data_IF_759126474428
#
_entry.id   IF_759126474428
#
_cell.length_a   1.000
_cell.length_b   1.000
_cell.length_c   1.000
_cell.angle_alpha   90.00
_cell.angle_beta   90.00
_cell.angle_gamma   90.00
#
_symmetry.space_group_name_H-M   'P 1'
#
loop_
_entity.id
_entity.type
_entity.pdbx_description
1 polymer ?
#
# COMPACT_ATOMS: atom_id res chain seq x y z
N UNK A 1 18.66 -28.68 8.44
CA UNK A 1 17.42 -28.55 8.68
C UNK A 1 16.49 -28.76 7.40
N UNK A 2 17.06 -28.16 6.35
CA UNK A 2 16.43 -28.43 4.94
C UNK A 2 17.45 -29.05 4.11
N UNK A 3 18.37 -28.93 4.28
CA UNK A 3 19.74 -30.09 3.46
C UNK A 3 19.17 -30.94 2.12
N UNK A 4 18.09 -32.28 2.86
CA UNK A 4 18.08 -32.93 2.04
C UNK A 4 16.45 -32.56 1.35
N UNK A 5 15.94 -31.66 1.60
CA UNK A 5 14.21 -31.41 1.57
C UNK A 5 14.40 -30.81 0.13
N UNK A 6 13.92 -31.42 -1.08
CA UNK A 6 13.84 -31.09 -1.88
C UNK A 6 12.43 -30.94 -2.21
N UNK A 7 11.28 -30.59 -1.93
CA UNK A 7 9.97 -29.82 -2.13
C UNK A 7 9.57 -28.65 -1.19
N UNK A 8 10.30 -28.44 -0.13
CA UNK A 8 9.96 -27.28 0.90
C UNK A 8 10.08 -26.14 -0.12
N UNK A 9 9.35 -24.99 -0.42
CA UNK A 9 10.01 -23.67 -0.96
C UNK A 9 9.62 -22.33 -0.51
N UNK A 10 9.61 -22.78 0.70
CA UNK A 10 8.83 -21.12 1.57
C UNK A 10 9.48 -21.83 2.89
N UNK A 11 10.72 -21.15 3.46
CA UNK A 11 10.74 -21.46 5.22
C UNK A 11 10.80 -19.84 6.04
N UNK A 12 9.53 -20.02 6.84
CA UNK A 12 9.47 -18.92 7.55
C UNK A 12 10.31 -19.11 9.08
N UNK A 13 11.52 -18.35 9.43
CA UNK A 13 12.09 -18.46 10.85
C UNK A 13 11.94 -17.19 11.38
N UNK A 14 11.19 -16.75 11.20
CA UNK A 14 11.11 -15.09 12.07
C UNK A 14 11.02 -15.41 13.38
N UNK A 15 11.58 -14.34 14.27
CA UNK A 15 11.47 -14.45 15.68
C UNK A 15 11.98 -15.46 16.59
N UNK A 16 12.64 -16.48 16.02
CA UNK A 16 13.42 -17.67 16.53
C UNK A 16 14.62 -17.11 17.33
N UNK A 17 15.10 -15.68 17.27
CA UNK A 17 16.39 -15.72 17.88
C UNK A 17 17.87 -16.69 17.86
N UNK A 18 17.95 -16.59 16.48
CA UNK A 18 18.71 -17.63 16.06
C UNK A 18 20.45 -17.38 16.00
N UNK A 19 20.40 -15.95 15.99
CA UNK A 19 21.51 -15.42 16.22
C UNK A 19 22.82 -15.50 15.00
N UNK A 20 23.77 -14.98 14.88
CA UNK A 20 24.70 -15.59 13.83
C UNK A 20 24.95 -16.81 13.81
N UNK A 21 25.43 -18.03 14.47
CA UNK A 21 25.76 -19.63 15.14
C UNK A 21 24.38 -19.78 13.91
N UNK A 22 22.84 -19.82 14.42
CA UNK A 22 21.84 -20.09 13.64
C UNK A 22 21.24 -19.79 11.89
N UNK A 23 22.49 -18.46 11.75
CA UNK A 23 22.40 -18.08 10.41
C UNK A 23 24.00 -18.86 9.66
N UNK A 24 24.56 -19.06 10.95
CA UNK A 24 25.75 -20.01 9.94
C UNK A 24 25.12 -21.40 9.71
N UNK A 25 24.12 -22.50 10.24
CA UNK A 25 23.60 -23.22 9.84
C UNK A 25 22.77 -23.30 8.91
N UNK A 26 21.81 -22.10 8.65
CA UNK A 26 20.99 -22.20 7.46
C UNK A 26 21.87 -21.70 6.75
N UNK A 27 23.14 -21.13 6.51
CA UNK A 27 23.68 -21.03 4.95
C UNK A 27 24.50 -22.38 5.06
N UNK A 28 25.03 -22.93 5.54
CA UNK A 28 25.20 -24.83 5.40
C UNK A 28 24.42 -25.20 4.81
N UNK A 29 23.21 -25.25 5.13
CA UNK A 29 22.32 -26.00 4.48
C UNK A 29 21.48 -25.27 3.00
N UNK A 30 21.53 -24.12 2.94
CA UNK A 30 21.22 -23.46 1.97
C UNK A 30 22.12 -23.40 0.54
N UNK A 31 23.48 -23.81 0.91
CA UNK A 31 24.51 -23.84 0.16
C UNK A 31 24.33 -25.23 -0.47
N UNK A 32 23.56 -25.60 -0.53
CA UNK A 32 23.40 -27.33 -0.93
C UNK A 32 21.73 -27.38 -1.82
N UNK A 33 20.88 -26.80 -0.71
CA UNK A 33 19.54 -26.68 -0.78
C UNK A 33 19.11 -26.46 -2.41
N UNK A 34 18.44 -27.54 -2.98
CA UNK A 34 17.75 -26.85 -4.43
C UNK A 34 16.27 -26.61 -4.71
N UNK A 35 15.77 -26.98 -4.01
CA UNK A 35 14.45 -26.54 -3.47
C UNK A 35 13.56 -25.45 -3.15
N UNK A 36 14.10 -24.69 -1.99
CA UNK A 36 13.90 -23.40 -1.35
C UNK A 36 14.13 -22.18 -2.46
N UNK A 37 12.54 -21.54 -2.38
CA UNK A 37 12.64 -20.31 -3.19
C UNK A 37 12.96 -18.71 -2.15
N UNK A 38 12.08 -19.16 -0.93
CA UNK A 38 11.97 -17.81 -0.45
C UNK A 38 12.15 -18.76 1.40
N UNK A 39 13.11 -17.31 2.00
CA UNK A 39 13.59 -17.23 3.24
C UNK A 39 13.56 -15.98 4.19
N UNK A 40 13.05 -16.44 5.43
CA UNK A 40 12.40 -15.57 6.04
C UNK A 40 12.91 -15.60 7.35
N UNK A 41 14.53 -15.03 7.75
CA UNK A 41 15.62 -14.62 8.98
C UNK A 41 14.69 -13.19 9.84
N UNK A 42 14.10 -12.61 9.19
CA UNK A 42 13.73 -11.80 10.12
C UNK A 42 13.57 -11.67 11.62
N UNK A 43 13.66 -10.03 12.25
CA UNK A 43 13.99 -10.65 14.11
C UNK A 43 14.43 -11.80 14.12
N UNK A 44 15.41 -11.86 14.26
CA UNK A 44 16.62 -13.26 14.87
C UNK A 44 17.83 -12.77 15.36
N UNK A 45 18.19 -11.66 15.65
CA UNK A 45 19.82 -10.39 16.66
C UNK A 45 20.84 -11.56 15.19
N UNK A 46 20.57 -11.58 14.19
CA UNK A 46 21.56 -11.67 13.07
C UNK A 46 22.50 -10.84 13.30
N UNK A 47 24.04 -10.43 12.99
CA UNK A 47 24.85 -9.30 13.04
C UNK A 47 25.46 -8.97 11.48
N UNK A 48 26.54 -8.78 11.39
CA UNK A 48 27.10 -8.64 9.97
C UNK A 48 28.06 -10.07 9.95
N UNK A 49 28.20 -10.68 10.83
CA UNK A 49 28.68 -12.17 10.74
C UNK A 49 28.11 -13.31 10.26
N UNK A 50 27.05 -13.13 10.48
CA UNK A 50 25.17 -13.96 10.26
C UNK A 50 25.29 -13.96 8.65
N UNK A 51 25.27 -12.15 8.79
CA UNK A 51 24.86 -11.86 6.84
C UNK A 51 25.85 -12.22 6.07
N UNK A 52 27.13 -12.23 6.55
CA UNK A 52 28.41 -12.75 5.61
C UNK A 52 28.03 -14.06 5.55
N UNK A 53 27.76 -15.16 6.20
CA UNK A 53 27.38 -16.74 5.92
C UNK A 53 26.36 -16.78 4.91
N UNK A 54 25.25 -15.89 5.08
CA UNK A 54 23.97 -16.12 4.06
C UNK A 54 24.11 -15.57 2.66
N UNK A 55 25.49 -14.95 2.77
CA UNK A 55 25.82 -14.34 1.67
C UNK A 55 26.36 -15.18 0.45
N UNK A 56 27.86 -15.92 1.41
CA UNK A 56 28.22 -17.03 1.04
C UNK A 56 27.51 -18.09 0.65
N UNK A 57 26.67 -18.50 1.24
CA UNK A 57 25.68 -19.66 0.69
C UNK A 57 25.24 -19.18 -0.34
N UNK A 58 24.27 -17.68 -0.41
CA UNK A 58 23.83 -17.35 -1.69
C UNK A 58 24.61 -17.03 -3.08
N UNK A 59 25.81 -17.15 -3.01
CA UNK A 59 26.99 -17.11 -4.41
C UNK A 59 26.83 -18.21 -4.98
N UNK A 60 26.53 -19.60 -4.32
CA UNK A 60 26.48 -21.01 -4.84
C UNK A 60 24.91 -20.52 -5.13
N UNK A 61 23.86 -20.91 -4.39
CA UNK A 61 22.81 -21.14 -3.99
C UNK A 61 21.47 -20.55 -5.46
N UNK A 62 21.66 -21.36 -6.94
CA UNK A 62 20.87 -20.68 -7.75
C UNK A 62 18.94 -20.75 -7.67
N UNK A 63 18.72 -21.04 -6.67
CA UNK A 63 17.11 -21.40 -6.19
C UNK A 63 16.22 -20.37 -5.73
N UNK A 64 17.11 -19.52 -4.56
CA UNK A 64 16.03 -18.88 -4.08
C UNK A 64 15.87 -17.76 -4.46
N UNK A 65 14.88 -17.24 -4.48
CA UNK A 65 14.26 -16.03 -5.24
C UNK A 65 13.72 -14.30 -4.08
N UNK A 66 13.20 -14.93 -2.47
CA UNK A 66 13.04 -14.07 -1.81
C UNK A 66 13.91 -14.28 -0.51
N UNK A 67 14.54 -12.91 -0.11
CA UNK A 67 15.37 -13.12 1.14
C UNK A 67 14.82 -12.72 2.34
N UNK A 68 14.31 -12.53 2.95
CA UNK A 68 13.73 -11.41 4.21
C UNK A 68 14.88 -11.23 5.17
N UNK A 69 15.86 -10.83 5.78
CA UNK A 69 16.66 -10.94 6.71
C UNK A 69 16.41 -9.36 7.25
N UNK A 70 15.17 -8.64 7.66
CA UNK A 70 14.68 -7.47 8.04
C UNK A 70 14.70 -7.36 9.70
N UNK A 71 15.02 -6.43 9.88
CA UNK A 71 14.84 -6.29 11.74
C UNK A 71 16.27 -7.13 12.31
N UNK A 72 17.28 -7.14 11.71
CA UNK A 72 18.35 -7.62 12.13
C UNK A 72 19.35 -6.91 12.17
N UNK A 73 20.18 -6.55 13.13
CA UNK A 73 21.37 -5.43 13.42
C UNK A 73 22.69 -5.60 12.37
N UNK A 74 22.40 -5.94 11.35
CA UNK A 74 24.00 -5.91 10.62
C UNK A 74 24.78 -4.74 10.14
N UNK A 75 24.29 -3.40 10.46
CA UNK A 75 25.22 -2.51 10.12
C UNK A 75 25.39 -2.12 8.72
N UNK A 76 26.46 -1.49 8.94
CA UNK A 76 27.43 -1.00 8.05
C UNK A 76 28.12 -2.19 7.35
N UNK A 77 28.71 -2.85 7.70
CA UNK A 77 29.73 -4.13 7.73
C UNK A 77 28.48 -5.15 6.85
N UNK A 78 27.73 -5.60 7.13
CA UNK A 78 26.22 -6.22 6.79
C UNK A 78 26.08 -5.98 5.25
N UNK A 79 25.80 -4.56 5.33
CA UNK A 79 25.62 -3.66 4.07
C UNK A 79 26.72 -3.85 2.50
N UNK A 80 28.01 -4.11 3.51
CA UNK A 80 28.92 -4.42 2.45
C UNK A 80 28.98 -6.00 2.14
N UNK A 81 28.36 -6.85 2.72
CA UNK A 81 28.10 -7.96 1.94
C UNK A 81 26.85 -8.27 1.40
N UNK A 82 25.88 -7.57 1.38
CA UNK A 82 24.60 -7.50 0.89
C UNK A 82 24.69 -6.87 -0.63
N UNK A 83 25.80 -5.49 -0.82
CA UNK A 83 25.80 -5.04 -1.93
C UNK A 83 26.68 -5.91 -2.79
N UNK A 84 28.02 -6.73 -1.85
CA UNK A 84 28.80 -7.86 -2.97
C UNK A 84 27.66 -9.03 -3.02
N UNK A 85 26.63 -9.59 -2.57
CA UNK A 85 26.03 -10.38 -3.22
C UNK A 85 24.93 -9.81 -4.27
N UNK A 86 24.25 -8.92 -4.09
CA UNK A 86 24.05 -8.02 -5.36
C UNK A 86 24.78 -7.66 -6.60
N UNK A 87 25.80 -7.59 -6.40
CA UNK A 87 26.78 -7.54 -7.66
C UNK A 87 27.01 -8.76 -8.25
N UNK A 88 26.60 -9.97 -7.71
CA UNK A 88 27.48 -11.35 -8.22
C UNK A 88 25.76 -11.61 -8.36
N UNK A 89 24.94 -11.87 -7.61
CA UNK A 89 23.63 -13.06 -7.75
C UNK A 89 22.36 -12.21 -8.41
N UNK A 90 22.41 -13.35 -9.29
CA UNK A 90 21.48 -13.29 -10.60
C UNK A 90 20.14 -14.34 -10.34
N UNK A 91 20.01 -14.32 -8.99
CA UNK A 91 18.66 -15.35 -8.55
C UNK A 91 17.67 -14.69 -7.95
N UNK A 92 18.20 -13.87 -6.78
CA UNK A 92 17.08 -13.09 -5.70
C UNK A 92 16.12 -11.64 -6.62
N UNK A 93 14.86 -12.20 -6.84
CA UNK A 93 14.35 -11.11 -7.51
C UNK A 93 13.59 -10.33 -6.12
N UNK A 94 13.64 -10.63 -4.60
CA UNK A 94 12.44 -9.83 -3.57
C UNK A 94 13.26 -9.63 -2.21
N UNK A 95 14.21 -8.32 -1.94
CA UNK A 95 15.22 -8.14 -1.10
C UNK A 95 14.33 -7.88 0.05
N UNK A 96 14.23 -7.75 1.30
CA UNK A 96 13.94 -6.98 2.55
C UNK A 96 15.25 -6.62 3.97
N UNK A 97 15.67 -5.64 3.61
CA UNK A 97 16.54 -5.16 4.23
C UNK A 97 15.68 -3.90 5.67
N UNK A 98 14.63 -3.92 5.75
CA UNK A 98 13.94 -2.93 6.47
C UNK A 98 14.72 -3.29 8.12
N UNK A 99 14.94 -2.48 8.81
CA UNK A 99 14.92 -2.23 9.95
C UNK A 99 16.00 -2.60 10.91
N UNK A 100 17.17 -2.53 9.88
CA UNK A 100 18.85 -3.16 9.61
C UNK A 100 19.50 -2.73 10.31
N UNK A 101 19.53 -1.52 10.58
CA UNK A 101 20.10 -0.16 11.40
C UNK A 101 22.04 -0.03 10.51
N UNK A 102 21.21 0.14 9.29
CA UNK A 102 21.61 0.59 7.74
C UNK A 102 22.09 2.64 8.28
N UNK A 103 23.27 2.97 8.30
CA UNK A 103 22.92 4.48 7.65
C UNK A 103 23.11 4.77 6.45
N UNK A 104 23.28 6.25 6.30
CA UNK A 104 23.55 6.51 4.60
C UNK A 104 24.70 6.07 4.21
N UNK A 105 25.71 5.51 4.84
CA UNK A 105 26.92 5.23 4.12
C UNK A 105 26.95 3.30 3.27
N UNK A 106 26.26 2.57 4.49
CA UNK A 106 25.36 0.97 4.28
C UNK A 106 24.33 1.15 3.33
N UNK A 107 23.55 1.93 3.28
CA UNK A 107 22.26 2.28 2.66
C UNK A 107 22.87 2.11 1.28
N UNK A 108 24.06 3.64 0.56
CA UNK A 108 24.76 3.91 -0.74
C UNK A 108 25.00 2.96 -1.13
N UNK A 109 26.34 2.17 -0.68
CA UNK A 109 26.78 1.02 -1.05
C UNK A 109 25.65 -0.32 -1.43
N UNK A 110 24.38 -0.30 -0.83
CA UNK A 110 23.78 -1.20 -1.43
C UNK A 110 23.48 -0.64 -2.90
N UNK A 111 22.79 0.63 -2.83
CA UNK A 111 22.25 1.19 -3.84
C UNK A 111 23.14 1.03 -5.23
N UNK A 112 24.32 1.21 -4.84
CA UNK A 112 25.31 1.36 -6.14
C UNK A 112 25.44 -0.01 -6.51
N UNK A 113 25.52 -1.24 -5.78
CA UNK A 113 25.74 -2.32 -6.01
C UNK A 113 23.74 -2.64 -7.25
N UNK A 114 23.08 -1.95 -6.98
CA UNK A 114 21.99 -2.20 -8.09
C UNK A 114 22.04 -1.52 -9.40
N UNK A 115 23.31 -0.55 -9.76
CA UNK A 115 23.40 -0.43 -10.97
C UNK A 115 23.88 -1.55 -11.75
N UNK A 116 24.34 -2.47 -11.54
CA UNK A 116 24.96 -3.91 -11.89
C UNK A 116 23.23 -4.93 -11.65
N UNK A 117 22.96 -5.26 -10.50
CA UNK A 117 21.85 -5.91 -10.62
C UNK A 117 20.32 -5.42 -11.65
N UNK A 118 20.62 -6.71 -12.43
CA UNK A 118 19.08 -6.43 -13.36
C UNK A 118 18.37 -7.31 -12.86
N UNK A 119 18.67 -8.28 -12.11
CA UNK A 119 17.20 -9.58 -11.45
C UNK A 119 16.45 -9.20 -10.26
N UNK A 120 17.30 -7.99 -9.70
CA UNK A 120 16.38 -8.18 -8.24
C UNK A 120 14.81 -6.79 -9.04
N UNK A 121 13.53 -7.41 -8.58
CA UNK A 121 12.60 -6.84 -9.06
C UNK A 121 12.03 -5.77 -7.70
N UNK A 122 11.71 -6.43 -6.70
CA UNK A 122 11.45 -6.14 -4.95
C UNK A 122 12.07 -5.42 -3.79
N UNK A 123 12.49 -4.11 -3.27
CA UNK A 123 13.37 -3.83 -2.71
C UNK A 123 12.51 -3.06 -1.36
N UNK A 124 12.93 -3.82 -0.18
CA UNK A 124 11.98 -2.71 0.78
C UNK A 124 13.23 -2.35 1.89
N UNK A 125 13.12 -1.34 2.45
CA UNK A 125 13.84 -0.10 2.81
C UNK A 125 12.83 0.85 3.77
N UNK A 126 12.18 -0.17 4.69
CA UNK A 126 11.07 0.47 5.74
C UNK A 126 12.24 1.16 7.10
N UNK A 127 12.20 1.89 7.75
CA UNK A 127 12.25 2.09 9.01
C UNK A 127 13.71 2.41 9.25
N UNK A 128 14.68 2.84 7.94
CA UNK A 128 16.31 2.99 8.35
C UNK A 128 16.59 4.09 9.22
N UNK A 129 18.01 4.40 9.05
CA UNK A 129 18.24 5.54 10.01
C UNK A 129 17.60 6.90 9.50
N UNK A 130 17.47 7.88 10.31
CA UNK A 130 17.12 9.45 9.68
C UNK A 130 17.93 10.36 8.97
N UNK A 131 19.01 9.77 8.85
CA UNK A 131 20.08 10.54 8.19
C UNK A 131 20.54 9.46 7.02
N UNK A 132 19.88 9.28 5.92
CA UNK A 132 20.06 9.01 4.59
C UNK A 132 19.94 9.30 3.51
N UNK A 133 20.20 11.04 3.62
CA UNK A 133 20.02 12.01 2.61
C UNK A 133 20.61 11.75 1.32
N UNK A 134 22.31 11.22 1.66
CA UNK A 134 22.84 11.54 -0.19
C UNK A 134 22.25 10.22 -0.66
N UNK A 135 21.76 8.91 -0.28
CA UNK A 135 21.42 7.51 0.00
C UNK A 135 20.45 8.21 -0.83
N UNK A 136 19.24 8.84 -0.40
CA UNK A 136 18.27 9.24 -1.45
C UNK A 136 18.19 10.05 -2.62
N UNK A 137 19.04 10.83 -2.69
CA UNK A 137 19.72 11.63 -3.84
C UNK A 137 20.37 10.31 -5.15
N UNK A 138 20.82 9.32 -4.55
CA UNK A 138 21.31 8.41 -5.11
C UNK A 138 20.98 7.64 -5.51
N UNK A 139 19.34 7.09 -4.79
CA UNK A 139 18.56 6.63 -5.17
C UNK A 139 17.73 7.00 -5.92
N UNK A 140 17.30 8.25 -5.87
CA UNK A 140 16.78 9.04 -7.23
C UNK A 140 17.78 8.70 -8.57
N UNK A 141 18.91 9.32 -8.65
CA UNK A 141 19.60 9.35 -9.67
C UNK A 141 19.55 8.07 -10.45
N UNK A 142 19.87 6.72 -9.37
CA UNK A 142 19.37 5.29 -9.97
C UNK A 142 18.18 5.24 -10.79
N UNK A 143 17.34 4.90 -9.92
CA UNK A 143 16.12 4.92 -10.58
C UNK A 143 15.38 5.29 -11.78
N UNK A 144 16.05 6.73 -11.95
CA UNK A 144 16.25 7.69 -13.81
C UNK A 144 17.34 7.09 -14.55
N UNK A 145 17.81 6.09 -14.25
CA UNK A 145 18.98 5.46 -15.24
C UNK A 145 18.74 3.92 -14.85
N UNK A 146 19.54 3.27 -14.26
CA UNK A 146 20.03 2.00 -13.85
C UNK A 146 19.29 1.05 -13.41
N UNK A 147 17.86 1.31 -13.03
CA UNK A 147 17.17 0.51 -12.34
C UNK A 147 16.32 -0.16 -12.82
N UNK A 148 16.35 -1.82 -12.34
CA UNK A 148 15.10 -2.39 -13.04
C UNK A 148 14.08 -2.80 -11.48
N UNK A 149 14.15 -2.02 -10.69
CA UNK A 149 13.14 -2.46 -10.10
C UNK A 149 11.86 -2.23 -10.35
N UNK A 150 10.68 -2.91 -9.86
CA UNK A 150 9.26 -2.82 -10.16
C UNK A 150 8.43 -2.37 -8.56
N UNK A 151 9.33 -2.69 -7.83
CA UNK A 151 8.25 -2.39 -6.19
C UNK A 151 9.73 -2.49 -5.27
N UNK A 152 9.05 -0.81 -4.74
CA UNK A 152 10.21 -0.34 -3.76
C UNK A 152 8.92 0.32 -2.87
N UNK A 153 9.96 -0.38 -1.57
CA UNK A 153 8.82 0.27 -0.11
C UNK A 153 10.26 0.94 0.46
N UNK A 154 9.81 2.28 1.30
CA UNK A 154 10.86 3.24 1.87
C UNK A 154 9.81 3.40 3.30
N UNK A 155 8.63 2.79 3.36
CA UNK A 155 7.89 3.16 4.97
C UNK A 155 8.29 3.15 5.48
N UNK A 156 8.42 4.45 6.63
CA UNK A 156 8.90 4.90 8.13
C UNK A 156 10.39 5.17 7.89
N UNK A 157 10.80 6.21 6.92
CA UNK A 157 11.92 6.28 6.73
C UNK A 157 11.76 8.04 6.99
N UNK A 158 10.97 8.59 7.39
CA UNK A 158 10.83 9.95 8.55
C UNK A 158 11.69 11.03 7.12
N UNK A 159 11.39 11.32 5.83
CA UNK A 159 11.96 11.86 4.49
C UNK A 159 12.16 13.28 5.05
N UNK A 160 12.85 14.10 5.05
CA UNK A 160 12.88 15.85 5.00
C UNK A 160 12.20 16.02 3.78
N UNK A 161 11.29 17.15 3.83
CA UNK A 161 10.74 17.69 2.67
C UNK A 161 11.21 17.73 1.58
N UNK A 162 12.59 17.69 1.61
CA UNK A 162 13.56 18.21 0.03
C UNK A 162 13.42 16.64 -0.78
N UNK A 163 13.84 15.69 -0.04
CA UNK A 163 13.63 14.05 -0.04
C UNK A 163 12.77 13.81 -0.59
N UNK A 164 11.47 14.21 0.19
CA UNK A 164 10.09 13.74 -0.56
C UNK A 164 9.90 14.55 -1.81
N UNK A 165 10.22 15.50 -1.81
CA UNK A 165 9.77 15.87 -3.33
C UNK A 165 10.75 15.21 -4.60
N UNK A 166 12.05 14.98 -4.06
CA UNK A 166 12.93 14.54 -5.09
C UNK A 166 12.59 13.00 -5.43
N UNK A 167 11.64 11.94 -4.45
CA UNK A 167 11.34 10.91 -4.62
C UNK A 167 9.88 10.99 -5.49
N UNK A 168 9.53 11.87 -4.80
CA UNK A 168 7.85 12.46 -6.02
C UNK A 168 8.19 12.83 -7.49
N UNK A 169 9.36 13.53 -7.85
CA UNK A 169 9.19 13.58 -9.06
C UNK A 169 10.54 13.13 -10.03
N UNK A 170 10.78 11.91 -9.01
CA UNK A 170 11.46 10.82 -9.67
C UNK A 170 10.33 9.72 -10.30
N UNK A 171 9.23 9.20 -9.52
CA UNK A 171 8.24 8.51 -10.11
C UNK A 171 8.08 9.44 -11.72
N UNK A 172 7.70 10.47 -11.61
CA UNK A 172 7.33 11.02 -12.91
C UNK A 172 8.39 10.07 -14.08
N UNK A 173 9.79 10.48 -14.04
CA UNK A 173 10.73 9.93 -14.97
C UNK A 173 10.58 8.58 -15.14
N UNK A 174 10.64 7.61 -13.88
CA UNK A 174 10.91 6.30 -13.99
C UNK A 174 9.84 5.39 -14.41
N UNK A 175 10.24 4.81 -15.68
CA UNK A 175 9.66 3.89 -16.47
C UNK A 175 9.49 2.55 -15.93
N UNK A 176 10.42 1.78 -14.81
CA UNK A 176 10.03 0.63 -14.21
C UNK A 176 9.07 0.02 -12.98
N UNK A 177 8.89 1.28 -12.45
CA UNK A 177 8.50 1.01 -10.96
C UNK A 177 6.79 1.24 -11.29
N UNK A 178 6.56 -0.07 -10.84
CA UNK A 178 4.98 -0.23 -10.81
C UNK A 178 4.30 -0.49 -9.48
N UNK A 179 5.08 -0.29 -8.00
CA UNK A 179 4.74 0.00 -6.87
C UNK A 179 5.60 0.66 -6.02
N UNK A 180 4.82 1.81 -5.53
CA UNK A 180 5.61 2.75 -4.30
C UNK A 180 5.58 3.01 -3.50
N UNK A 181 5.60 2.69 -1.92
CA UNK A 181 5.28 2.82 -0.91
C UNK A 181 6.11 3.88 0.10
N UNK A 182 5.43 5.15 -0.13
CA UNK A 182 5.85 6.45 0.87
C UNK A 182 4.87 6.79 2.11
N UNK A 183 4.71 5.53 2.31
CA UNK A 183 3.90 5.82 3.93
C UNK A 183 4.85 6.29 5.21
N UNK A 184 4.14 6.36 6.36
CA UNK A 184 5.11 6.68 7.58
C UNK A 184 5.32 7.54 7.92
N UNK A 185 4.40 9.21 8.30
CA UNK A 185 4.39 10.17 9.02
C UNK A 185 5.64 10.84 7.95
N UNK A 186 5.62 10.46 7.01
CA UNK A 186 6.24 11.75 5.90
C UNK A 186 5.21 13.10 6.65
N UNK A 187 6.13 14.63 6.21
CA UNK A 187 4.99 15.81 6.42
C UNK A 187 4.47 15.85 5.22
N UNK A 188 3.53 15.68 4.70
CA UNK A 188 2.47 15.84 3.74
C UNK A 188 2.05 17.26 3.46
N UNK A 189 2.43 18.17 3.06
CA UNK A 189 1.89 19.35 2.65
C UNK A 189 1.25 19.58 1.87
N UNK A 190 0.00 20.86 1.47
CA UNK A 190 -0.77 20.56 0.05
C UNK A 190 0.25 20.71 -1.52
N UNK A 191 1.29 21.30 -0.89
CA UNK A 191 2.33 21.89 -2.42
C UNK A 191 2.84 20.54 -2.29
N UNK A 192 3.07 19.17 -1.66
CA UNK A 192 3.87 18.18 -2.11
C UNK A 192 2.31 16.82 -2.80
N UNK A 193 0.90 17.17 -2.40
CA UNK A 193 0.02 16.74 -2.91
C UNK A 193 -0.18 17.23 -4.67
N UNK A 194 -0.29 18.33 -4.74
CA UNK A 194 0.59 18.87 -5.82
C UNK A 194 1.20 18.91 -6.49
N UNK A 195 2.75 18.21 -6.32
CA UNK A 195 3.77 17.69 -6.83
C UNK A 195 3.40 16.26 -7.04
N UNK A 196 2.40 15.48 -6.39
CA UNK A 196 1.79 14.40 -6.55
C UNK A 196 1.07 14.39 -7.77
N UNK A 197 -0.23 15.22 -7.69
CA UNK A 197 -0.70 15.14 -8.51
C UNK A 197 -0.60 15.21 -10.14
N UNK A 198 0.47 16.00 -10.36
CA UNK A 198 1.23 16.57 -11.05
C UNK A 198 2.08 15.36 -11.80
N UNK A 199 2.79 14.33 -11.11
CA UNK A 199 3.22 13.10 -11.51
C UNK A 199 2.05 11.86 -11.45
N UNK A 200 1.06 11.79 -11.26
CA UNK A 200 0.23 10.87 -11.32
C UNK A 200 -0.66 11.09 -12.78
N UNK A 201 -0.75 12.06 -13.09
CA UNK A 201 -1.46 12.73 -14.82
C UNK A 201 -0.53 12.21 -15.80
N UNK A 202 1.04 12.36 -15.58
CA UNK A 202 1.93 12.04 -16.36
C UNK A 202 2.43 10.51 -16.50
N UNK A 203 2.54 9.72 -15.35
CA UNK A 203 3.10 8.69 -14.88
C UNK A 203 2.23 7.46 -15.79
N UNK A 204 2.11 6.62 -16.29
CA UNK A 204 1.63 5.65 -16.83
C UNK A 204 2.40 4.00 -16.90
N UNK A 205 3.13 4.22 -15.48
CA UNK A 205 3.93 2.72 -15.28
C UNK A 205 3.86 2.14 -13.67
N UNK A 206 2.86 3.17 -12.97
CA UNK A 206 2.61 3.25 -11.55
C UNK A 206 1.64 2.36 -11.65
N UNK A 207 1.42 1.74 -10.65
CA UNK A 207 0.19 0.87 -10.58
C UNK A 207 -0.86 0.74 -8.93
N UNK A 208 0.52 0.84 -8.37
CA UNK A 208 0.43 0.96 -6.88
C UNK A 208 0.94 1.97 -5.93
N UNK A 209 0.20 2.99 -5.59
CA UNK A 209 0.78 4.23 -4.54
C UNK A 209 0.40 4.01 -3.23
N UNK A 210 1.01 3.88 -2.44
CA UNK A 210 0.66 4.11 -0.77
C UNK A 210 1.34 5.37 -0.20
N UNK A 211 0.57 5.87 0.16
CA UNK A 211 0.50 6.68 1.04
C UNK A 211 -0.12 7.14 2.82
N UNK A 212 0.03 5.98 3.29
CA UNK A 212 -0.64 5.62 4.30
C UNK A 212 0.26 6.44 5.34
N UNK A 213 -0.65 6.65 6.68
CA UNK A 213 -0.24 7.25 7.72
C UNK A 213 0.99 8.66 7.63
N UNK A 214 0.63 9.23 6.79
CA UNK A 214 1.47 10.46 6.40
C UNK A 214 0.93 11.52 6.82
N UNK A 215 -0.85 12.05 7.72
CA UNK A 215 -1.53 12.83 8.26
C UNK A 215 -2.08 13.66 7.05
N UNK A 216 -2.54 12.85 5.90
CA UNK A 216 -3.00 13.37 5.16
C UNK A 216 -4.47 13.93 5.30
N UNK A 217 -4.80 15.25 5.30
CA UNK A 217 -6.22 15.75 5.20
C UNK A 217 -6.95 15.62 4.16
N UNK A 218 -8.27 15.80 4.21
CA UNK A 218 -9.11 16.38 2.78
C UNK A 218 -8.64 17.34 1.75
N UNK A 219 -8.09 18.64 2.87
CA UNK A 219 -7.49 19.36 1.47
C UNK A 219 -6.38 18.76 1.21
N UNK A 220 -5.60 18.02 1.13
CA UNK A 220 -4.21 17.47 1.14
C UNK A 220 -4.61 16.39 -0.04
N UNK A 221 -5.67 15.67 0.21
CA UNK A 221 -6.37 14.77 -0.35
C UNK A 221 -6.78 14.67 -1.78
N UNK A 222 -7.38 15.83 -1.60
CA UNK A 222 -8.31 16.63 -2.96
C UNK A 222 -7.22 16.52 -4.48
N UNK A 223 -6.31 17.30 -4.50
CA UNK A 223 -5.10 17.07 -5.54
C UNK A 223 -4.99 15.63 -6.24
N UNK A 224 -4.21 15.65 -4.74
CA UNK A 224 -4.19 13.63 -5.13
C UNK A 224 -5.35 12.99 -5.94
N UNK A 225 -6.24 12.98 -5.61
CA UNK A 225 -7.50 12.63 -6.27
C UNK A 225 -8.21 13.07 -7.13
N UNK A 226 -7.97 14.33 -7.79
CA UNK A 226 -8.13 15.13 -8.71
C UNK A 226 -6.77 14.75 -10.19
N UNK A 227 -6.02 14.17 -9.92
CA UNK A 227 -4.70 13.58 -10.45
C UNK A 227 -5.05 12.41 -11.01
N UNK A 228 -6.05 11.46 -10.06
CA UNK A 228 -6.66 10.59 -10.77
C UNK A 228 -7.59 10.36 -11.91
N UNK A 229 -8.16 11.63 -12.21
CA UNK A 229 -9.09 11.80 -13.59
C UNK A 229 -8.59 11.73 -14.60
N UNK A 230 -7.07 12.11 -14.93
CA UNK A 230 -6.71 12.08 -16.19
C UNK A 230 -5.74 10.37 -16.38
N UNK A 231 -5.77 9.98 -14.86
CA UNK A 231 -4.47 8.77 -15.03
C UNK A 231 -5.06 7.35 -15.75
N UNK A 232 -4.10 7.00 -16.27
CA UNK A 232 -4.61 5.71 -16.72
C UNK A 232 -3.73 4.11 -16.78
N UNK A 233 -2.84 4.33 -15.62
CA UNK A 233 -2.10 3.30 -14.83
C UNK A 233 -2.56 3.15 -13.51
N UNK A 234 -2.52 3.53 -12.58
CA UNK A 234 -3.04 3.88 -11.26
C UNK A 234 -4.13 2.34 -11.20
N UNK A 235 -4.22 1.72 -10.49
CA UNK A 235 -4.95 0.56 -9.76
C UNK A 235 -5.25 0.53 -8.67
N UNK A 236 -4.19 0.94 -7.65
CA UNK A 236 -4.22 0.90 -6.33
C UNK A 236 -3.78 2.19 -5.51
N UNK A 237 -4.71 2.92 -4.85
CA UNK A 237 -4.18 4.07 -4.09
C UNK A 237 -4.75 3.95 -2.54
N UNK A 238 -3.24 3.89 -1.51
CA UNK A 238 -4.01 3.58 -0.37
C UNK A 238 -3.46 4.72 0.07
N UNK A 239 -4.31 4.54 1.39
CA UNK A 239 -4.64 6.03 1.77
C UNK A 239 -4.85 5.95 3.27
N UNK A 240 -4.89 5.14 3.87
CA UNK A 240 -5.15 4.52 5.51
C UNK A 240 -4.09 4.86 6.01
N UNK A 241 -4.88 5.34 7.41
CA UNK A 241 -4.39 6.11 8.59
C UNK A 241 -4.05 7.40 8.83
N UNK A 242 -4.99 7.93 7.30
CA UNK A 242 -4.57 9.74 7.28
C UNK A 242 -5.89 10.45 7.99
N UNK A 243 -6.45 11.79 7.63
CA UNK A 243 -7.22 12.15 7.93
C UNK A 243 -8.13 12.45 7.04
N UNK A 244 -8.72 11.63 5.80
CA UNK A 244 -9.43 11.82 5.06
C UNK A 244 -11.00 11.59 5.49
N UNK A 245 -12.22 12.26 5.62
CA UNK A 245 -13.13 12.56 5.79
C UNK A 245 -14.16 12.60 4.50
N UNK A 246 -14.06 13.65 3.74
CA UNK A 246 -15.63 13.74 2.51
C UNK A 246 -15.18 13.24 1.70
N UNK A 247 -15.90 11.68 1.93
CA UNK A 247 -15.58 10.94 0.75
C UNK A 247 -16.38 11.49 -0.39
N UNK A 248 -17.79 12.59 -0.32
CA UNK A 248 -18.33 12.97 -0.85
C UNK A 248 -17.57 14.03 -2.47
N UNK A 249 -16.79 14.65 -1.79
CA UNK A 249 -15.29 15.22 -2.84
C UNK A 249 -14.71 14.64 -3.44
N UNK A 250 -14.30 13.52 -2.78
CA UNK A 250 -13.44 12.24 -3.65
C UNK A 250 -14.35 11.05 -4.22
N UNK A 251 -15.46 11.22 -4.06
CA UNK A 251 -16.52 10.26 -5.27
C UNK A 251 -16.58 11.39 -6.39
N UNK A 252 -16.79 12.26 -6.25
CA UNK A 252 -16.97 13.97 -7.20
C UNK A 252 -15.79 13.43 -8.05
N UNK A 253 -14.76 13.50 -7.89
CA UNK A 253 -13.42 12.76 -9.20
C UNK A 253 -13.18 11.83 -9.26
N UNK A 254 -13.25 11.14 -8.81
CA UNK A 254 -13.16 9.38 -9.56
C UNK A 254 -14.15 9.24 -9.99
N UNK A 255 -15.50 9.69 -10.44
CA UNK A 255 -16.39 9.06 -11.42
C UNK A 255 -15.43 9.17 -13.20
N UNK A 256 -14.35 9.77 -13.07
CA UNK A 256 -14.16 10.24 -14.58
C UNK A 256 -12.92 9.23 -15.10
N UNK A 257 -12.74 8.14 -13.85
CA UNK A 257 -11.25 7.11 -13.60
C UNK A 257 -11.92 5.89 -14.05
N UNK A 258 -11.27 5.31 -15.14
CA UNK A 258 -11.54 3.98 -14.99
C UNK A 258 -10.63 2.84 -14.59
N UNK A 259 -9.67 3.49 -13.77
CA UNK A 259 -8.79 2.32 -13.94
C UNK A 259 -8.73 1.84 -12.70
N UNK A 260 -8.61 2.56 -11.71
CA UNK A 260 -8.58 1.93 -10.05
C UNK A 260 -9.85 1.37 -9.78
N UNK A 261 -9.20 0.06 -9.14
CA UNK A 261 -9.84 -0.90 -8.41
C UNK A 261 -9.83 -0.94 -7.14
N UNK A 262 -9.00 -0.01 -6.31
CA UNK A 262 -8.99 -0.15 -5.05
C UNK A 262 -8.21 0.94 -4.58
N UNK A 263 -9.00 2.29 -3.63
CA UNK A 263 -9.14 2.98 -2.78
C UNK A 263 -8.85 2.86 -1.34
N UNK A 264 -8.29 2.37 -0.99
CA UNK A 264 -7.75 1.86 0.63
C UNK A 264 -7.63 3.17 1.63
N UNK A 265 -9.39 3.50 2.05
CA UNK A 265 -9.42 4.62 2.92
C UNK A 265 -9.62 3.90 4.90
N UNK A 266 -9.18 2.99 5.14
CA UNK A 266 -9.57 1.92 6.16
C UNK A 266 -7.97 3.25 7.03
N UNK A 267 -9.01 3.20 8.49
CA UNK A 267 -8.20 3.91 9.46
C UNK A 267 -8.18 5.46 9.45
N UNK A 268 -9.12 5.94 9.03
CA UNK A 268 -8.74 7.28 8.35
C UNK A 268 -9.68 8.41 9.91
N UNK A 269 -10.57 7.14 10.61
CA UNK A 269 -11.36 7.85 11.87
C UNK A 269 -12.19 9.24 11.74
N UNK A 270 -13.21 9.38 11.25
CA UNK A 270 -14.77 9.48 11.46
C UNK A 270 -15.93 9.58 10.77
N UNK A 271 -15.54 8.11 9.90
CA UNK A 271 -17.02 7.52 8.95
C UNK A 271 -18.49 8.08 9.65
N UNK A 272 -18.88 8.52 8.99
CA UNK A 272 -20.54 9.10 9.80
C UNK A 272 -21.72 8.02 8.94
N UNK A 273 -22.57 7.73 9.36
CA UNK A 273 -23.42 6.71 8.88
C UNK A 273 -23.57 6.95 7.64
N UNK A 274 -24.20 8.20 6.83
CA UNK A 274 -24.27 8.08 5.49
C UNK A 274 -23.40 8.15 4.33
N UNK A 275 -22.01 8.11 4.96
CA UNK A 275 -20.71 8.14 4.19
C UNK A 275 -21.24 6.53 3.47
N UNK A 276 -21.35 5.71 4.83
CA UNK A 276 -21.58 4.31 4.51
C UNK A 276 -22.69 3.76 3.11
N UNK A 277 -23.99 4.73 3.11
CA UNK A 277 -24.54 4.90 1.83
C UNK A 277 -24.06 5.39 0.35
N UNK A 278 -23.58 6.43 0.47
CA UNK A 278 -22.75 7.05 -0.18
C UNK A 278 -21.58 6.23 -1.16
N UNK A 279 -20.79 5.59 -0.51
CA UNK A 279 -19.98 4.33 -1.07
C UNK A 279 -20.44 3.28 -1.30
N UNK A 280 -21.95 2.74 -0.72
CA UNK A 280 -22.49 1.79 -1.15
C UNK A 280 -23.28 2.55 -2.75
N UNK A 281 -23.33 3.24 -3.04
CA UNK A 281 -24.28 4.18 -3.84
C UNK A 281 -23.08 4.03 -5.32
N UNK A 282 -21.87 4.91 -4.93
CA UNK A 282 -20.97 4.64 -5.63
C UNK A 282 -20.29 3.65 -6.34
N UNK A 283 -20.11 2.25 -5.18
CA UNK A 283 -20.09 1.10 -5.87
C UNK A 283 -20.94 0.33 -6.42
N UNK A 284 -22.02 1.18 -7.04
CA UNK A 284 -23.51 0.28 -7.62
C UNK A 284 -22.73 1.14 -9.16
N UNK A 285 -22.38 2.10 -9.09
CA UNK A 285 -22.56 2.85 -10.25
C UNK A 285 -20.61 3.00 -11.06
N UNK A 286 -19.92 2.82 -10.24
CA UNK A 286 -18.42 2.27 -10.69
C UNK A 286 -17.96 0.72 -10.26
N UNK A 287 -18.42 0.29 -11.82
CA UNK A 287 -18.35 -1.42 -11.63
C UNK A 287 -16.76 -1.75 -11.23
N UNK A 288 -15.45 -0.96 -11.31
CA UNK A 288 -14.31 -1.16 -11.24
C UNK A 288 -13.43 -1.64 -9.63
N UNK A 289 -14.08 -0.76 -9.01
CA UNK A 289 -13.90 -0.28 -7.07
C UNK A 289 -14.98 -1.41 -6.13
N UNK A 290 -14.67 -2.51 -7.45
CA UNK A 290 -15.86 -3.50 -6.12
C UNK A 290 -15.54 -4.42 -4.87
N UNK A 291 -13.98 -4.40 -4.53
CA UNK A 291 -13.60 -5.06 -3.70
C UNK A 291 -13.32 -4.47 -2.38
N UNK A 292 -13.20 -3.70 -1.61
CA UNK A 292 -12.79 -3.17 -0.53
C UNK A 292 -13.66 -2.14 0.17
N UNK A 293 -14.84 -0.84 -0.36
CA UNK A 293 -15.34 -0.19 0.17
C UNK A 293 -16.75 -1.36 0.47
N UNK A 294 -16.65 -2.33 0.35
CA UNK A 294 -17.75 -2.91 1.00
C UNK A 294 -17.45 -3.85 2.27
N UNK A 295 -16.02 -3.40 2.78
CA UNK A 295 -15.57 -3.71 3.93
C UNK A 295 -16.08 -2.29 5.08
N UNK A 296 -16.45 -1.19 3.93
CA UNK A 296 -17.36 -0.23 4.88
C UNK A 296 -18.60 0.02 5.14
N UNK A 297 -19.36 -0.72 3.82
CA UNK A 297 -20.45 -1.08 3.90
C UNK A 297 -21.20 -2.07 5.19
N UNK A 298 -19.98 -2.59 6.29
CA UNK A 298 -20.18 -3.66 7.37
C UNK A 298 -20.07 -3.09 8.01
N UNK A 299 -19.53 -1.61 8.08
CA UNK A 299 -19.75 -1.07 10.00
C UNK A 299 -20.76 -0.86 10.82
N UNK A 300 -20.72 -0.87 11.79
CA UNK A 300 -21.63 -1.28 12.84
C UNK A 300 -23.44 -0.43 12.51
N UNK A 301 -24.06 -1.20 12.15
CA UNK A 301 -25.66 -0.81 12.00
C UNK A 301 -26.53 -0.56 13.62
N UNK A 302 -26.20 0.64 14.27
CA UNK A 302 -26.17 0.88 15.75
C UNK A 302 -28.08 1.48 15.20
N UNK A 303 -28.90 0.42 15.78
CA UNK A 303 -30.47 0.71 15.55
C UNK A 303 -30.87 2.11 15.98
N UNK A 304 -31.65 2.88 15.56
CA UNK A 304 -32.53 4.26 15.56
C UNK A 304 -33.25 4.56 14.70
N UNK A 305 -34.62 4.68 14.90
CA UNK A 305 -35.52 5.35 13.57
C UNK A 305 -35.12 6.76 13.29
N UNK A 306 -35.43 7.28 11.61
CA UNK A 306 -35.50 8.18 10.90
C UNK A 306 -36.26 9.09 11.06
N UNK A 307 -35.89 10.30 11.79
CA UNK A 307 -36.84 11.57 11.72
C UNK A 307 -37.08 12.34 10.39
N UNK A 308 -38.08 13.49 10.01
CA UNK A 308 -38.53 14.21 9.10
C UNK A 308 -37.81 14.77 8.30
N UNK A 309 -36.36 14.77 8.61
CA UNK A 309 -35.06 15.37 8.17
C UNK A 309 -34.78 14.41 6.96
N UNK A 310 -34.77 13.03 7.13
CA UNK A 310 -34.45 12.27 5.92
C UNK A 310 -35.32 11.94 5.34
N UNK A 311 -36.44 12.17 5.28
CA UNK A 311 -37.03 12.26 3.95
C UNK A 311 -37.45 13.33 3.19
N UNK A 312 -36.93 14.36 3.68
CA UNK A 312 -36.84 15.58 2.42
C UNK A 312 -35.49 15.19 1.58
N UNK A 313 -34.64 14.03 2.67
CA UNK A 313 -33.01 13.90 1.98
C UNK A 313 -33.15 13.11 0.76
N UNK A 314 -34.13 11.83 1.23
CA UNK A 314 -34.72 11.07 0.08
C UNK A 314 -35.15 11.72 -1.17
N UNK A 315 -36.13 12.81 -1.00
CA UNK A 315 -36.92 13.28 -1.92
C UNK A 315 -35.69 14.15 -2.66
N UNK A 316 -34.92 14.67 -2.36
CA UNK A 316 -33.85 15.45 -2.95
C UNK A 316 -32.85 14.78 -3.80
N UNK A 317 -31.93 13.83 -2.99
CA UNK A 317 -31.65 12.11 -3.59
C UNK A 317 -32.66 11.52 -4.97
N UNK A 318 -33.64 11.33 -4.89
CA UNK A 318 -34.65 11.32 -6.02
C UNK A 318 -34.75 12.26 -6.94
N UNK A 319 -34.82 14.19 -6.87
CA UNK A 319 -34.69 14.69 -7.95
C UNK A 319 -33.12 14.77 -8.54
N UNK A 320 -32.25 14.55 -7.83
CA UNK A 320 -30.59 14.15 -8.61
C UNK A 320 -30.57 13.34 -9.23
N UNK A 321 -31.28 12.08 -9.12
CA UNK A 321 -31.33 10.91 -9.77
C UNK A 321 -31.99 10.97 -10.85
N UNK A 322 -33.05 11.66 -10.84
CA UNK A 322 -34.18 11.79 -12.18
C UNK A 322 -33.25 12.78 -13.17
N UNK A 323 -32.00 13.51 -12.74
CA UNK A 323 -31.35 14.55 -13.31
C UNK A 323 -30.08 14.04 -14.53
N UNK A 324 -29.33 13.23 -13.58
CA UNK A 324 -27.78 12.66 -14.04
C UNK A 324 -28.01 11.34 -14.27
N UNK A 325 -29.28 10.62 -14.67
CA UNK A 325 -29.03 9.13 -14.77
C UNK A 325 -29.41 8.46 -15.98
N UNK A 326 -28.98 7.78 -16.94
CA UNK A 326 -30.02 6.98 -18.12
C UNK A 326 -31.20 6.22 -17.11
N UNK A 327 -32.22 6.64 -18.18
CA UNK A 327 -33.49 5.90 -17.87
C UNK A 327 -33.57 4.84 -17.04
N UNK A 328 -33.04 3.99 -17.64
CA UNK A 328 -32.90 2.63 -17.14
C UNK A 328 -32.21 2.13 -15.79
N UNK A 329 -31.39 3.29 -15.39
CA UNK A 329 -30.60 3.45 -14.20
C UNK A 329 -31.50 4.12 -13.23
N UNK A 330 -32.48 4.79 -13.70
CA UNK A 330 -33.58 5.50 -12.52
C UNK A 330 -34.52 4.66 -12.01
N UNK A 331 -35.05 3.92 -12.83
CA UNK A 331 -36.04 2.78 -13.12
C UNK A 331 -35.41 1.92 -11.58
N UNK A 332 -34.85 1.05 -12.16
CA UNK A 332 -34.18 0.43 -10.73
C UNK A 332 -33.83 1.07 -9.46
N UNK A 333 -33.13 2.38 -9.38
CA UNK A 333 -32.91 2.60 -8.26
C UNK A 333 -34.05 3.31 -7.62
N UNK A 334 -35.21 3.74 -8.31
CA UNK A 334 -35.95 4.32 -7.89
C UNK A 334 -37.14 2.83 -7.29
N UNK A 335 -37.00 1.71 -7.28
CA UNK A 335 -38.04 0.64 -7.22
C UNK A 335 -37.22 0.10 -5.89
N UNK A 336 -35.71 0.40 -5.84
CA UNK A 336 -34.71 0.06 -4.74
C UNK A 336 -35.22 1.17 -3.71
N UNK A 337 -35.24 2.30 -4.12
CA UNK A 337 -35.85 3.13 -2.34
C UNK A 337 -37.31 3.29 -2.45
N UNK A 338 -38.26 2.86 -3.42
CA UNK A 338 -39.38 2.36 -3.26
C UNK A 338 -40.09 1.05 -2.04
N UNK A 339 -38.92 0.15 -2.94
CA UNK A 339 -39.37 -1.35 -1.85
C UNK A 339 -39.05 -0.67 -0.23
N UNK A 340 -37.91 0.45 -0.11
CA UNK A 340 -37.25 0.51 1.36
C UNK A 340 -38.26 0.95 2.07
N UNK A 341 -39.03 1.94 1.50
CA UNK A 341 -40.50 2.89 2.35
C UNK A 341 -41.13 1.93 2.24
N UNK A 342 -41.53 0.78 1.75
CA UNK A 342 -42.55 0.14 1.69
C UNK A 342 -42.19 -0.63 2.92
N UNK A 343 -41.02 -1.39 2.99
CA UNK A 343 -40.71 -2.63 3.49
C UNK A 343 -40.90 -1.57 5.50
N UNK A 344 -40.15 -0.07 5.46
CA UNK A 344 -40.11 0.60 6.65
C UNK A 344 -41.31 0.86 6.98
N UNK A 345 -42.62 1.39 6.15
CA UNK A 345 -44.04 1.46 6.48
C UNK A 345 -44.50 -0.07 7.43
N UNK A 346 -44.62 -1.27 6.55
CA UNK A 346 -44.58 -2.57 7.83
C UNK A 346 -44.14 -2.52 8.68
N UNK A 347 -42.69 -2.28 8.77
CA UNK A 347 -42.33 -2.09 10.59
C UNK A 347 -42.74 -1.15 11.38
N UNK A 348 -42.82 -0.13 11.10
CA UNK A 348 -43.59 0.73 11.94
C UNK A 348 -45.16 0.68 12.05
N UNK A 349 -45.55 -0.31 10.85
CA UNK A 349 -47.21 -0.51 11.28
C UNK A 349 -47.36 -1.92 12.70
N UNK A 350 -46.32 -3.12 12.12
CA UNK A 350 -45.85 -4.07 13.01
C UNK A 350 -45.34 -3.22 14.70
N UNK A 351 -44.41 -2.22 15.04
CA UNK A 351 -44.22 -1.97 16.30
C UNK A 351 -45.30 -1.16 17.01
N UNK A 352 -46.52 -0.50 16.18
CA UNK A 352 -47.19 -0.14 16.48
C UNK A 352 -48.58 -1.30 17.48
N UNK A 353 -48.79 -2.12 16.21
CA UNK A 353 -49.73 -3.36 16.53
C UNK A 353 -49.02 -4.01 18.23
N UNK A 354 -47.50 -4.18 18.30
CA UNK A 354 -47.34 -4.40 19.55
C UNK A 354 -47.34 -3.46 20.32
N UNK A 355 -47.18 -2.17 20.76
CA UNK A 355 -47.48 -1.07 21.52
C UNK A 355 -48.62 -1.28 21.69
N UNK A 356 -50.16 -1.51 20.92
CA UNK A 356 -51.46 -1.76 21.30
C UNK A 356 -51.86 -3.12 21.90
N UNK A 357 -50.53 -3.47 21.69
CA UNK A 357 -51.00 -5.22 22.28
C UNK A 357 -50.49 -5.24 24.25
N UNK A 358 -49.99 -3.89 24.62
CA UNK A 358 -49.17 -3.63 25.55
C UNK A 358 -49.91 -3.06 26.62
N UNK A 359 -50.67 -2.18 26.30
CA UNK A 359 -51.90 -1.40 27.01
C UNK A 359 -53.47 -1.82 26.45
#
# INVERSE_FOLDING_TARGET
MVTNNTTLKCLILKSNALGDDGAFGIAVDLSVNTSLTSLSLAFNNIHHEGIANIVEALKVNTTLRNLNISGNKFGVDGAYQIASLLENNSTLKKLNLSASDLNDVGLHKILQSLEKNTTLKELKLQNLDNDINNSVEYLVFLLKTKCHLTKLNLRFNLFTPQNLSLLIETLRHSTTLTSVDLSGQNKFTLEKAEEIESVIQTNSTLTSLSLNDNNIDDAICQPIIRGLCCNTSLRELHLSGNQVYDIQGLLGHLHKNSTLTLLNLKDNKKFNRDDNNLVCSFMAINKTLSHDLGLIAKWPRSHESLDIVEQKEIEELLHVLRIYLPIDLQVQSITLLLKIKKYKKYKKAKKNVITNALY
#
